data_IF_431451387687
#
_entry.id   IF_431451387687
#
_cell.length_a   1.000
_cell.length_b   1.000
_cell.length_c   1.000
_cell.angle_alpha   90.00
_cell.angle_beta   90.00
_cell.angle_gamma   90.00
#
_symmetry.space_group_name_H-M   'P 1'
#
loop_
_entity.id
_entity.type
_entity.pdbx_description
1 polymer ?
#
# COMPACT_ATOMS: atom_id res chain seq x y z
N UNK A 1 45.55 15.53 35.22
CA UNK A 1 45.70 14.44 34.22
C UNK A 1 44.69 13.17 34.19
N UNK A 2 45.53 12.74 35.78
CA UNK A 2 45.33 11.10 35.54
C UNK A 2 44.02 10.73 36.11
N UNK A 3 43.06 11.51 36.73
CA UNK A 3 41.55 11.76 36.84
C UNK A 3 40.55 11.45 35.48
N UNK A 4 41.23 12.30 34.31
CA UNK A 4 40.51 12.29 33.20
C UNK A 4 40.49 10.83 32.51
N UNK A 5 41.87 10.18 32.82
CA UNK A 5 42.10 9.33 31.82
C UNK A 5 41.30 7.99 33.08
N UNK A 6 41.05 7.95 34.46
CA UNK A 6 40.22 7.27 34.72
C UNK A 6 38.99 6.70 34.70
N UNK A 7 38.13 7.89 34.42
CA UNK A 7 36.54 8.26 33.64
C UNK A 7 36.71 7.63 32.52
N UNK A 8 37.28 8.07 31.17
CA UNK A 8 37.33 7.65 30.06
C UNK A 8 37.49 6.14 30.38
N UNK A 9 38.34 5.03 30.62
CA UNK A 9 39.06 4.23 30.57
C UNK A 9 37.54 3.24 31.62
N UNK A 10 36.96 3.88 32.52
CA UNK A 10 36.08 3.43 32.64
C UNK A 10 34.45 3.37 32.10
N UNK A 11 34.29 4.59 31.90
CA UNK A 11 33.59 4.51 30.45
C UNK A 11 33.60 3.60 29.39
N UNK A 12 34.77 3.24 28.83
CA UNK A 12 34.94 2.25 27.69
C UNK A 12 34.49 1.17 27.94
N UNK A 13 35.02 0.64 29.21
CA UNK A 13 34.59 -0.60 29.70
C UNK A 13 33.26 -1.34 30.19
N UNK A 14 32.49 -0.20 30.78
CA UNK A 14 30.85 -0.17 30.48
C UNK A 14 30.44 -0.14 29.38
N UNK A 15 30.69 0.52 28.31
CA UNK A 15 30.27 -0.05 26.96
C UNK A 15 30.58 -0.98 26.33
N UNK A 16 32.13 -1.18 26.60
CA UNK A 16 32.04 -2.95 25.92
C UNK A 16 31.94 -4.52 26.35
N UNK A 17 31.19 -4.20 27.91
CA UNK A 17 30.70 -5.25 28.42
C UNK A 17 29.29 -5.23 28.36
N UNK A 18 28.53 -4.17 28.56
CA UNK A 18 27.42 -3.74 27.99
C UNK A 18 26.86 -4.46 26.83
N UNK A 19 27.71 -4.23 25.69
CA UNK A 19 27.19 -4.55 24.24
C UNK A 19 27.21 -6.06 23.73
N UNK A 20 28.47 -6.55 24.75
CA UNK A 20 28.82 -7.91 24.90
C UNK A 20 27.88 -8.95 24.90
N UNK A 21 27.37 -8.41 26.37
CA UNK A 21 25.89 -9.17 26.86
C UNK A 21 24.53 -9.45 25.98
N UNK A 22 24.21 -8.21 25.54
CA UNK A 22 23.20 -8.24 24.45
C UNK A 22 23.19 -8.88 22.95
N UNK A 23 24.73 -9.00 22.63
CA UNK A 23 24.85 -9.95 21.66
C UNK A 23 24.69 -11.48 21.55
N UNK A 24 25.05 -12.10 22.77
CA UNK A 24 25.62 -13.16 23.19
C UNK A 24 24.00 -13.95 23.56
N UNK A 25 22.98 -13.44 23.55
CA UNK A 25 21.38 -14.07 24.06
C UNK A 25 21.83 -14.79 25.80
N UNK A 26 20.66 -13.91 26.70
CA UNK A 26 20.76 -14.33 27.69
C UNK A 26 20.22 -15.47 28.76
N UNK A 27 21.55 -16.28 29.24
CA UNK A 27 21.20 -17.81 29.25
C UNK A 27 20.02 -17.54 30.46
N UNK A 28 18.83 -17.85 30.36
CA UNK A 28 17.68 -18.63 30.59
C UNK A 28 17.99 -19.66 31.33
N UNK A 29 18.02 -19.91 33.15
CA UNK A 29 18.38 -20.99 33.86
C UNK A 29 16.66 -20.41 34.25
N UNK A 30 15.81 -21.21 33.70
CA UNK A 30 14.48 -21.70 34.44
C UNK A 30 14.91 -22.83 35.44
N UNK A 31 14.14 -22.67 36.41
CA UNK A 31 13.88 -23.83 37.65
C UNK A 31 12.65 -25.02 36.86
N UNK A 32 13.48 -26.05 37.15
CA UNK A 32 12.12 -27.18 36.72
C UNK A 32 10.97 -27.73 37.61
N UNK A 33 9.97 -27.89 37.55
CA UNK A 33 8.72 -27.73 36.94
C UNK A 33 7.54 -27.52 37.67
N UNK A 34 7.05 -26.36 37.77
CA UNK A 34 5.72 -26.33 37.60
C UNK A 34 4.82 -27.49 37.20
N UNK A 35 3.84 -28.44 37.78
CA UNK A 35 3.11 -29.30 36.97
C UNK A 35 1.91 -28.35 36.02
N UNK A 36 2.37 -28.56 34.70
CA UNK A 36 1.30 -28.20 33.12
C UNK A 36 0.59 -29.19 33.54
N UNK A 37 -1.05 -28.40 33.63
CA UNK A 37 -1.77 -29.89 32.95
C UNK A 37 -1.39 -29.15 31.46
N UNK A 38 -1.93 -30.62 30.29
CA UNK A 38 -1.71 -30.27 29.13
C UNK A 38 -2.47 -29.13 28.39
N UNK A 39 -2.31 -27.66 28.15
CA UNK A 39 -2.83 -27.04 27.34
C UNK A 39 -2.81 -27.46 25.91
N UNK A 40 -3.56 -27.91 24.67
CA UNK A 40 -3.66 -28.14 23.82
C UNK A 40 -2.42 -27.23 22.66
N UNK A 41 -1.96 -27.48 21.82
CA UNK A 41 -1.57 -26.19 21.10
C UNK A 41 -2.10 -26.03 19.98
N UNK A 42 -3.16 -24.84 20.39
CA UNK A 42 -3.95 -23.90 19.37
C UNK A 42 -3.28 -23.46 18.16
N UNK A 43 -2.23 -23.71 17.95
CA UNK A 43 -1.04 -22.76 16.96
C UNK A 43 0.25 -24.06 16.07
N UNK A 44 -0.37 -24.65 15.47
CA UNK A 44 0.64 -25.32 14.42
C UNK A 44 1.28 -24.30 13.44
N UNK A 45 2.23 -23.47 13.54
CA UNK A 45 2.33 -22.51 13.03
C UNK A 45 4.04 -23.12 12.48
N UNK A 46 3.74 -23.59 11.43
CA UNK A 46 4.98 -24.88 10.89
C UNK A 46 5.79 -23.57 9.30
N UNK A 47 6.57 -23.58 10.21
CA UNK A 47 8.21 -22.46 9.45
C UNK A 47 7.99 -22.88 7.99
N UNK A 48 7.66 -22.57 6.79
CA UNK A 48 7.81 -23.04 5.41
C UNK A 48 6.17 -23.21 5.12
N UNK A 49 5.22 -22.78 5.64
CA UNK A 49 3.87 -22.81 4.90
C UNK A 49 3.25 -22.18 3.82
N UNK A 50 3.81 -22.89 2.73
CA UNK A 50 3.50 -22.17 1.61
C UNK A 50 1.85 -22.20 1.19
N UNK A 51 1.15 -22.16 2.06
CA UNK A 51 -0.06 -22.25 2.18
C UNK A 51 -0.59 -20.72 1.52
N UNK A 52 0.28 -19.69 1.90
CA UNK A 52 0.11 -18.10 0.77
C UNK A 52 0.16 -18.63 -0.21
N UNK A 53 1.34 -18.94 -0.69
CA UNK A 53 1.60 -19.00 -2.38
C UNK A 53 0.34 -19.89 -2.35
N UNK A 54 0.01 -20.83 -2.60
CA UNK A 54 -0.96 -22.27 -3.21
C UNK A 54 -2.28 -21.51 -3.38
N UNK A 55 -2.59 -20.35 -2.19
CA UNK A 55 -3.74 -19.32 -2.10
C UNK A 55 -3.46 -18.23 -3.34
N UNK A 56 -2.66 -17.82 -3.17
CA UNK A 56 -1.99 -16.38 -4.19
C UNK A 56 -2.31 -17.73 -5.78
N UNK A 57 -1.94 -18.39 -5.93
CA UNK A 57 -2.02 -19.74 -7.16
C UNK A 57 -3.38 -19.85 -7.53
N UNK A 58 -4.31 -20.04 -6.83
CA UNK A 58 -5.67 -20.31 -6.62
C UNK A 58 -6.63 -19.44 -7.17
N UNK A 59 -6.14 -18.30 -6.42
CA UNK A 59 -6.57 -17.11 -7.13
C UNK A 59 -6.69 -15.96 -8.34
N UNK A 60 -5.00 -16.78 -8.41
CA UNK A 60 -4.84 -16.08 -9.72
C UNK A 60 -5.34 -16.94 -11.05
N UNK A 61 -5.39 -18.50 -10.59
CA UNK A 61 -6.16 -19.19 -11.61
C UNK A 61 -7.76 -18.57 -11.97
N UNK A 62 -8.34 -18.59 -10.75
CA UNK A 62 -9.60 -18.18 -10.66
C UNK A 62 -10.00 -16.81 -11.33
N UNK A 63 -9.37 -15.83 -10.99
CA UNK A 63 -9.10 -14.85 -11.83
C UNK A 63 -8.63 -14.64 -13.31
N UNK A 64 -8.05 -15.51 -13.79
CA UNK A 64 -7.58 -15.94 -15.19
C UNK A 64 -9.08 -16.82 -15.95
N UNK A 65 -9.99 -17.51 -15.15
CA UNK A 65 -11.02 -18.10 -15.87
C UNK A 65 -12.15 -17.14 -15.84
N UNK A 66 -12.56 -16.25 -14.66
CA UNK A 66 -13.31 -14.95 -14.28
C UNK A 66 -13.53 -14.11 -15.51
N UNK A 67 -14.51 -13.80 -16.91
CA UNK A 67 -15.22 -13.48 -17.61
C UNK A 67 -15.25 -12.27 -17.03
N UNK A 68 -15.81 -11.85 -16.13
CA UNK A 68 -15.77 -10.50 -15.97
C UNK A 68 -14.55 -10.03 -15.46
N UNK A 69 -13.34 -10.58 -15.50
CA UNK A 69 -12.30 -10.10 -15.01
C UNK A 69 -11.57 -9.73 -16.39
N UNK A 70 -11.80 -10.22 -17.44
CA UNK A 70 -11.32 -10.40 -18.57
C UNK A 70 -12.14 -8.88 -19.35
N UNK A 71 -13.39 -8.73 -18.66
CA UNK A 71 -14.20 -7.26 -19.23
C UNK A 71 -13.53 -5.89 -18.61
N UNK A 72 -12.48 -6.15 -17.46
CA UNK A 72 -12.41 -5.21 -16.69
C UNK A 72 -10.53 -4.60 -17.65
N UNK A 73 -10.21 -5.83 -18.33
CA UNK A 73 -8.93 -5.60 -19.09
C UNK A 73 -8.55 -3.87 -19.96
N UNK A 74 -9.68 -3.63 -20.67
CA UNK A 74 -9.32 -2.35 -21.53
C UNK A 74 -9.67 -1.30 -20.13
N UNK A 75 -10.18 -1.21 -19.09
CA UNK A 75 -10.24 0.02 -18.12
C UNK A 75 -8.90 0.00 -18.03
N UNK A 76 -8.45 -1.21 -17.26
CA UNK A 76 -6.78 -1.33 -16.99
C UNK A 76 -5.68 -1.15 -17.44
N UNK A 77 -6.16 -1.61 -18.65
CA UNK A 77 -4.79 -0.32 -19.66
C UNK A 77 -5.28 0.51 -20.30
N UNK A 78 -6.01 1.02 -20.21
CA UNK A 78 -6.52 2.43 -20.76
C UNK A 78 -5.88 3.88 -19.33
N UNK A 79 -6.13 2.90 -18.31
CA UNK A 79 -5.62 3.44 -16.72
C UNK A 79 -4.00 3.55 -16.96
N UNK A 80 -3.99 2.15 -17.20
CA UNK A 80 -1.99 2.04 -17.05
C UNK A 80 -2.16 3.24 -17.96
N UNK A 81 -2.16 3.05 -19.57
CA UNK A 81 -1.35 4.24 -20.45
C UNK A 81 -1.70 5.12 -20.13
N UNK A 82 -2.88 6.16 -19.75
CA UNK A 82 -3.40 7.11 -19.31
C UNK A 82 -1.87 7.67 -17.99
N UNK A 83 -2.17 7.15 -16.96
CA UNK A 83 -1.36 7.07 -15.77
C UNK A 83 0.39 7.32 -16.27
N UNK A 84 0.36 6.24 -17.11
CA UNK A 84 2.13 6.57 -17.79
C UNK A 84 2.28 7.46 -18.79
N UNK A 85 1.23 7.92 -19.39
CA UNK A 85 1.66 8.74 -20.21
C UNK A 85 1.47 10.26 -19.32
N UNK A 86 0.77 10.48 -18.66
CA UNK A 86 0.70 11.30 -17.63
C UNK A 86 2.12 11.68 -16.85
N UNK A 87 3.06 10.56 -16.17
CA UNK A 87 3.64 10.70 -15.59
C UNK A 87 5.15 10.95 -16.32
N UNK A 88 5.12 10.87 -17.68
CA UNK A 88 6.22 10.97 -18.56
C UNK A 88 6.02 12.84 -19.12
N UNK A 89 4.66 13.58 -19.01
CA UNK A 89 4.08 14.60 -19.00
C UNK A 89 3.21 15.16 -18.52
N UNK A 90 3.36 15.37 -17.46
CA UNK A 90 2.80 15.90 -16.46
C UNK A 90 2.04 17.35 -16.67
N UNK A 91 2.98 18.06 -17.89
CA UNK A 91 2.36 19.87 -18.02
C UNK A 91 1.38 19.86 -18.82
N UNK A 92 1.32 18.71 -19.96
CA UNK A 92 0.50 18.39 -20.77
C UNK A 92 -1.08 18.65 -19.84
N UNK A 93 -1.89 19.43 -20.65
CA UNK A 93 -3.06 19.55 -20.46
C UNK A 93 -4.17 18.01 -20.85
N UNK A 94 -3.96 17.64 -21.97
CA UNK A 94 -4.48 16.72 -22.62
C UNK A 94 -4.02 15.25 -21.99
N UNK A 95 -2.78 15.16 -21.64
CA UNK A 95 -2.83 13.29 -20.65
C UNK A 95 -3.36 13.91 -19.14
N UNK A 96 -3.65 15.33 -18.72
CA UNK A 96 -4.01 14.96 -17.28
C UNK A 96 -5.90 15.04 -17.72
N UNK A 97 -5.93 15.29 -18.54
CA UNK A 97 -7.74 15.07 -19.39
C UNK A 97 -7.84 13.09 -19.08
N UNK A 98 -6.89 12.99 -19.79
CA UNK A 98 -6.78 11.61 -20.44
C UNK A 98 -6.71 10.92 -18.65
N UNK A 99 -6.03 10.95 -18.25
CA UNK A 99 -5.40 10.32 -16.93
C UNK A 99 -6.96 10.72 -16.03
N UNK A 100 -7.56 11.68 -15.69
CA UNK A 100 -8.53 12.49 -15.25
C UNK A 100 -9.96 10.91 -15.69
N UNK A 101 -10.12 10.95 -17.02
CA UNK A 101 -11.12 10.39 -17.41
C UNK A 101 -10.93 9.15 -17.51
N UNK A 102 -9.84 8.47 -17.89
CA UNK A 102 -9.85 6.91 -17.27
C UNK A 102 -9.48 6.47 -16.12
N UNK A 103 -9.05 7.03 -15.27
CA UNK A 103 -9.21 6.66 -13.42
C UNK A 103 -10.52 6.86 -13.14
N UNK A 104 -11.24 8.27 -14.08
CA UNK A 104 -12.66 8.03 -13.44
C UNK A 104 -13.50 6.42 -13.74
N UNK A 105 -13.20 6.50 -14.76
CA UNK A 105 -14.04 4.96 -15.76
C UNK A 105 -13.76 3.85 -14.56
N UNK A 106 -12.34 4.00 -14.09
CA UNK A 106 -12.15 2.59 -13.90
C UNK A 106 -12.68 2.61 -12.11
N UNK A 107 -12.42 3.91 -11.58
CA UNK A 107 -13.10 4.20 -10.26
C UNK A 107 -14.35 3.73 -10.00
N UNK A 108 -15.15 4.26 -11.40
CA UNK A 108 -16.50 3.99 -11.39
C UNK A 108 -16.67 2.08 -11.32
N UNK A 109 -16.21 1.16 -12.60
CA UNK A 109 -16.66 0.24 -12.29
C UNK A 109 -16.20 0.00 -11.04
N UNK A 110 -14.83 -0.01 -10.25
CA UNK A 110 -14.45 -0.39 -8.80
C UNK A 110 -15.94 -0.19 -7.66
N UNK A 111 -16.41 1.23 -7.90
CA UNK A 111 -17.57 1.67 -6.60
C UNK A 111 -18.57 0.72 -7.31
N UNK A 112 -18.95 0.18 -8.84
CA UNK A 112 -19.69 -0.92 -8.71
C UNK A 112 -19.99 -2.10 -7.79
N UNK A 113 -18.61 -2.52 -7.57
CA UNK A 113 -18.58 -3.79 -6.39
C UNK A 113 -19.38 -3.05 -5.15
N UNK A 114 -18.39 -2.08 -5.37
CA UNK A 114 -18.55 -1.73 -3.70
C UNK A 114 -19.49 -0.61 -3.06
N UNK A 115 -20.35 -0.97 -4.15
CA UNK A 115 -22.00 0.16 -3.75
C UNK A 115 -22.58 -0.64 -2.39
N UNK A 116 -22.03 -0.03 -1.17
CA UNK A 116 -22.75 -0.07 0.21
C UNK A 116 -24.39 0.49 0.63
N UNK A 117 -25.10 -0.41 0.51
CA UNK A 117 -26.26 0.22 0.94
C UNK A 117 -26.15 1.38 2.41
N UNK A 118 -26.60 2.66 2.28
CA UNK A 118 -26.97 3.28 3.47
C UNK A 118 -27.74 3.14 4.52
N UNK A 119 -28.41 1.81 4.44
CA UNK A 119 -28.99 1.46 5.12
C UNK A 119 -28.67 0.35 6.41
N UNK A 120 -27.22 -0.38 5.47
CA UNK A 120 -26.75 -1.06 6.08
C UNK A 120 -25.30 -0.67 7.38
N UNK A 121 -25.01 -0.55 8.87
CA UNK A 121 -24.06 0.06 9.13
C UNK A 121 -22.64 -0.74 9.11
N UNK A 122 -22.49 -1.60 8.34
CA UNK A 122 -21.26 -2.84 8.42
C UNK A 122 -21.24 -2.64 6.59
N UNK A 123 -19.95 -2.14 5.81
CA UNK A 123 -19.92 -1.64 4.58
C UNK A 123 -18.80 -2.58 4.10
N UNK A 124 -18.23 -3.19 5.50
CA UNK A 124 -16.87 -3.51 4.99
C UNK A 124 -16.68 -4.78 4.41
N UNK A 125 -17.64 -5.65 4.52
CA UNK A 125 -17.82 -7.25 3.33
C UNK A 125 -17.74 -6.67 2.05
N UNK A 126 -18.28 -5.50 1.61
CA UNK A 126 -18.70 -5.20 0.49
C UNK A 126 -17.34 -4.91 -0.14
N UNK A 127 -16.82 -3.74 1.03
CA UNK A 127 -15.33 -3.36 0.37
C UNK A 127 -13.99 -4.14 0.63
N UNK A 128 -13.73 -5.35 0.69
CA UNK A 128 -13.27 -6.17 1.40
C UNK A 128 -13.19 -7.17 -0.24
N UNK A 129 -14.50 -7.38 -0.82
CA UNK A 129 -14.82 -8.08 -2.03
C UNK A 129 -14.36 -7.30 -3.53
N UNK A 130 -14.72 -5.69 -3.30
CA UNK A 130 -14.34 -4.94 -4.20
C UNK A 130 -12.48 -4.89 -4.16
N UNK A 131 -11.55 -4.91 -2.83
CA UNK A 131 -10.21 -5.15 -3.27
C UNK A 131 -9.78 -6.48 -3.21
N UNK A 132 -10.78 -7.92 -2.89
CA UNK A 132 -10.02 -8.87 -3.41
C UNK A 132 -10.33 -8.84 -5.24
N UNK A 133 -11.22 -8.11 -5.75
CA UNK A 133 -11.55 -8.42 -7.14
C UNK A 133 -10.71 -7.61 -7.86
N UNK A 134 -10.57 -6.29 -7.08
CA UNK A 134 -9.63 -5.62 -8.10
C UNK A 134 -8.04 -5.80 -7.28
N UNK A 135 -7.55 -6.69 -6.72
CA UNK A 135 -6.00 -6.99 -6.27
C UNK A 135 -4.95 -8.14 -7.19
N UNK A 136 -5.90 -7.81 -8.68
CA UNK A 136 -4.70 -8.59 -9.68
C UNK A 136 -3.79 -8.57 -10.05
N UNK A 137 -3.19 -8.92 -10.40
CA UNK A 137 -1.39 -8.75 -10.73
C UNK A 137 -1.46 -7.15 -11.56
N UNK A 138 -2.56 -7.54 -12.78
CA UNK A 138 -2.74 -6.19 -13.50
C UNK A 138 -3.08 -5.08 -13.15
N UNK A 139 -3.97 -5.28 -11.70
CA UNK A 139 -4.60 -4.29 -10.86
C UNK A 139 -3.34 -3.39 -10.22
N UNK A 140 -2.64 -4.26 -9.52
CA UNK A 140 -1.60 -3.62 -8.71
C UNK A 140 -0.45 -2.42 -9.63
N UNK A 141 0.08 -3.55 -10.86
CA UNK A 141 0.67 -2.09 -11.70
C UNK A 141 -0.30 -0.59 -11.85
N UNK A 142 -1.32 -1.23 -12.41
CA UNK A 142 -2.42 0.38 -12.25
C UNK A 142 -2.37 1.26 -11.01
N UNK A 143 -2.75 0.90 -10.06
CA UNK A 143 -2.21 1.18 -8.56
C UNK A 143 -1.14 2.03 -8.72
N UNK A 144 0.20 1.38 -8.62
CA UNK A 144 1.22 1.84 -8.97
C UNK A 144 1.80 3.11 -9.65
N UNK A 145 1.31 2.65 -11.42
CA UNK A 145 1.08 4.09 -12.10
C UNK A 145 0.05 5.28 -11.70
N UNK A 146 -0.92 4.74 -11.32
CA UNK A 146 -1.63 6.04 -10.95
C UNK A 146 -0.78 6.81 -9.36
N UNK A 147 -0.09 5.93 -8.54
CA UNK A 147 0.24 6.63 -7.40
C UNK A 147 1.63 7.36 -7.67
N UNK A 148 2.59 6.67 -8.46
CA UNK A 148 3.48 7.84 -9.49
C UNK A 148 2.91 9.10 -10.46
N UNK A 149 1.64 8.90 -11.01
CA UNK A 149 1.39 9.66 -11.80
C UNK A 149 0.67 11.06 -10.95
N UNK A 150 0.16 10.43 -9.55
CA UNK A 150 -0.76 11.26 -8.75
C UNK A 150 0.48 12.45 -7.94
N UNK A 151 1.83 11.51 -7.43
CA UNK A 151 3.14 11.92 -7.22
C UNK A 151 3.50 13.22 -7.90
N UNK A 152 3.61 13.43 -9.18
CA UNK A 152 4.00 14.27 -10.35
C UNK A 152 3.06 15.97 -9.74
N UNK A 153 2.16 15.71 -9.19
CA UNK A 153 1.25 16.54 -8.73
C UNK A 153 0.48 17.62 -10.11
N UNK A 154 -0.56 18.32 -9.56
CA UNK A 154 -0.81 18.94 -10.59
C UNK A 154 -2.70 17.87 -10.67
N UNK A 155 -2.59 16.81 -10.44
CA UNK A 155 -3.50 16.23 -9.93
C UNK A 155 -4.06 16.11 -8.58
N UNK A 156 -5.68 16.41 -8.45
CA UNK A 156 -6.10 15.82 -6.71
C UNK A 156 -7.20 15.61 -6.65
N UNK A 157 -8.06 15.26 -5.46
CA UNK A 157 -9.24 14.90 -5.24
C UNK A 157 -10.42 16.12 -5.93
N UNK A 158 -9.98 17.28 -5.83
CA UNK A 158 -10.82 18.09 -6.42
C UNK A 158 -11.36 17.63 -8.13
N UNK A 159 -10.14 17.09 -8.78
CA UNK A 159 -10.56 17.01 -10.31
C UNK A 159 -11.72 15.64 -10.28
N UNK A 160 -12.28 15.29 -9.24
CA UNK A 160 -13.06 14.18 -9.45
C UNK A 160 -14.05 14.90 -8.77
N UNK A 161 -15.53 13.60 -9.68
CA UNK A 161 -16.87 13.92 -9.16
C UNK A 161 -16.73 13.47 -7.11
N UNK A 162 -17.38 13.98 -6.32
CA UNK A 162 -17.74 13.87 -4.87
C UNK A 162 -18.11 12.74 -4.76
N UNK A 163 -18.67 11.85 -5.37
CA UNK A 163 -19.13 9.77 -5.06
C UNK A 163 -17.81 9.41 -6.04
N UNK A 164 -16.94 9.76 -6.15
CA UNK A 164 -15.82 8.92 -6.72
C UNK A 164 -14.64 9.29 -6.47
N UNK A 165 -14.91 10.50 -5.50
CA UNK A 165 -13.13 10.90 -5.10
C UNK A 165 -12.48 9.75 -3.53
N UNK A 166 -13.26 9.23 -2.86
CA UNK A 166 -12.69 8.11 -1.92
C UNK A 166 -12.31 7.13 -2.43
N UNK A 167 -13.31 6.42 -3.85
CA UNK A 167 -12.40 5.29 -4.59
C UNK A 167 -11.10 5.85 -5.30
N UNK A 168 -10.81 6.73 -6.29
CA UNK A 168 -9.83 7.17 -6.28
C UNK A 168 -8.69 7.11 -5.43
N UNK A 169 -9.21 7.96 -4.75
CA UNK A 169 -7.81 8.36 -3.34
C UNK A 169 -7.20 6.86 -2.70
N UNK A 170 -8.37 6.27 -2.71
CA UNK A 170 -7.59 4.62 -2.50
C UNK A 170 -7.79 3.59 -3.69
N UNK A 171 -7.55 3.66 -4.28
CA UNK A 171 -6.90 3.50 -5.82
C UNK A 171 -5.45 3.85 -6.38
N UNK A 172 -5.13 4.70 -6.25
CA UNK A 172 -3.85 5.88 -6.34
C UNK A 172 -2.91 5.55 -4.74
N UNK A 173 -3.63 5.39 -3.94
CA UNK A 173 -2.92 5.54 -2.49
C UNK A 173 -2.22 6.63 -2.33
N UNK A 174 -3.53 7.58 -2.93
CA UNK A 174 -2.40 9.29 -2.61
C UNK A 174 -3.17 9.92 -2.61
N UNK A 175 -3.27 11.49 -1.81
CA UNK A 175 -4.41 12.43 -1.90
C UNK A 175 -4.28 12.92 -3.09
N UNK A 176 -3.09 12.56 -4.22
CA UNK A 176 -2.92 13.60 -5.09
C UNK A 176 -1.94 15.10 -4.24
N UNK A 177 -1.38 16.10 -5.40
CA UNK A 177 -1.17 17.05 -4.94
C UNK A 177 -1.52 17.97 -5.94
N UNK A 178 -2.31 19.23 -5.28
CA UNK A 178 -2.89 20.40 -6.66
C UNK A 178 -2.05 21.40 -7.25
N UNK A 179 -0.94 21.27 -6.54
CA UNK A 179 0.20 22.25 -7.25
C UNK A 179 1.08 20.85 -8.02
N UNK A 180 0.60 21.93 -9.30
CA UNK A 180 1.30 21.70 -10.72
C UNK A 180 2.76 21.19 -10.72
N UNK A 181 3.41 20.01 -10.77
CA UNK A 181 5.12 19.85 -11.52
C UNK A 181 5.10 21.27 -12.41
N UNK A 182 4.62 22.16 -13.18
CA UNK A 182 4.76 22.65 -13.97
C UNK A 182 4.90 24.00 -13.66
N UNK A 183 4.42 24.82 -12.48
CA UNK A 183 4.15 26.33 -11.62
C UNK A 183 6.05 26.46 -11.45
N UNK A 184 6.67 27.27 -11.97
CA UNK A 184 7.74 27.27 -12.06
C UNK A 184 7.83 28.20 -10.53
N UNK A 185 8.75 28.80 -10.39
CA UNK A 185 9.34 29.22 -8.56
C UNK A 185 8.64 31.23 -8.97
N UNK A 186 8.82 31.19 -10.02
CA UNK A 186 7.51 32.78 -10.06
C UNK A 186 6.31 32.58 -10.38
N UNK A 187 5.67 31.40 -10.26
CA UNK A 187 4.27 31.67 -10.13
C UNK A 187 4.01 31.00 -8.59
N UNK A 188 4.63 29.92 -7.75
CA UNK A 188 4.57 29.91 -6.50
C UNK A 188 4.38 31.21 -5.44
N UNK A 189 4.86 32.28 -5.93
CA UNK A 189 5.26 33.77 -5.30
C UNK A 189 4.17 34.37 -5.06
N UNK A 190 2.95 33.89 -5.78
CA UNK A 190 1.54 35.16 -6.61
C UNK A 190 0.55 34.76 -6.20
N UNK A 191 0.39 33.00 -4.85
CA UNK A 191 -0.53 32.99 -4.70
C UNK A 191 -0.77 32.89 -2.91
#
# INVERSE_FOLDING_TARGET
MTRFILYVCMAFITAFVGVSWASRGFPMRFPSPVSSHPLEPTVSATFGDNSSEKKRERLAEQQLQDPQNAQRNPLRADTLQAATGYALSPCDKTMKANLVAATRAYAMAYSEIGKCNPMFRNCDPVYDKANATYSTPLDLRVREALHEAFEKGGVSKADFPPGLQMAVMSLANSQGNPVSACEGPAERVRR
#
